data_IF_401739301924
#
_entry.id   IF_401739301924
#
_cell.length_a   1.000
_cell.length_b   1.000
_cell.length_c   1.000
_cell.angle_alpha   90.00
_cell.angle_beta   90.00
_cell.angle_gamma   90.00
#
_symmetry.space_group_name_H-M   'P 1'
#
loop_
_entity.id
_entity.type
_entity.pdbx_description
1 polymer ?
#
# COMPACT_ATOMS: atom_id res chain seq x y z
N UNK A 1 35.27 0.87 22.50
CA UNK A 1 33.90 0.55 22.15
C UNK A 1 33.98 -0.41 20.81
N UNK A 2 33.31 -1.65 20.02
CA UNK A 2 33.37 -2.23 19.03
C UNK A 2 32.94 -0.91 18.07
N UNK A 3 33.19 -0.70 17.09
CA UNK A 3 32.09 -0.36 16.31
C UNK A 3 31.04 -1.51 15.41
N UNK A 4 29.84 -1.15 15.80
CA UNK A 4 28.80 -1.78 15.35
C UNK A 4 28.41 -2.13 13.83
N UNK A 5 28.85 -3.26 13.34
CA UNK A 5 28.79 -3.24 12.07
C UNK A 5 27.71 -3.30 11.12
N UNK A 6 27.44 -2.07 10.07
CA UNK A 6 26.60 -1.82 9.57
C UNK A 6 26.32 -3.44 8.30
N UNK A 7 25.15 -3.40 8.71
CA UNK A 7 24.33 -4.02 7.65
C UNK A 7 23.64 -4.04 6.50
N UNK A 8 23.31 -4.81 5.47
CA UNK A 8 22.43 -4.40 4.43
C UNK A 8 21.23 -3.80 4.79
N UNK A 9 20.51 -4.83 5.97
CA UNK A 9 19.10 -4.60 6.41
C UNK A 9 19.33 -3.45 6.95
N UNK A 10 19.77 -3.37 7.46
CA UNK A 10 20.22 -1.61 8.57
C UNK A 10 20.00 -0.81 7.05
N UNK A 11 20.84 -0.56 6.36
CA UNK A 11 20.99 0.44 5.62
C UNK A 11 19.38 0.66 4.51
N UNK A 12 18.86 -0.83 3.96
CA UNK A 12 17.57 -0.29 3.79
C UNK A 12 16.35 0.02 4.67
N UNK A 13 16.38 -0.42 5.91
CA UNK A 13 15.57 0.51 7.40
C UNK A 13 15.53 1.81 7.23
N UNK A 14 17.41 2.33 7.45
CA UNK A 14 17.11 3.59 7.51
C UNK A 14 16.87 4.00 6.19
N UNK A 15 17.22 3.59 5.08
CA UNK A 15 16.73 4.59 3.69
C UNK A 15 15.02 4.34 3.98
N UNK A 16 14.53 3.52 3.87
CA UNK A 16 12.82 3.51 3.97
C UNK A 16 12.89 4.73 5.22
N UNK A 17 13.09 5.00 6.38
CA UNK A 17 12.44 5.48 7.00
C UNK A 17 12.77 7.20 6.76
N UNK A 18 13.87 7.25 5.81
CA UNK A 18 13.78 8.50 4.99
C UNK A 18 12.79 8.93 4.64
N UNK A 19 12.55 7.68 3.11
CA UNK A 19 11.56 8.03 2.69
C UNK A 19 10.25 8.21 3.20
N UNK A 20 9.79 7.47 4.48
CA UNK A 20 8.48 7.42 4.79
C UNK A 20 8.49 9.03 5.44
N UNK A 21 9.65 9.24 5.93
CA UNK A 21 9.42 10.57 6.36
C UNK A 21 9.34 12.34 5.82
N UNK A 22 10.25 11.89 4.09
CA UNK A 22 10.32 13.08 3.41
C UNK A 22 10.35 12.38 2.18
N UNK A 23 10.11 11.17 1.88
CA UNK A 23 9.90 10.82 0.01
C UNK A 23 11.54 10.02 -0.27
N UNK A 24 10.96 9.27 -1.66
CA UNK A 24 11.93 8.09 -2.05
C UNK A 24 12.94 9.37 -2.53
N UNK A 25 13.07 10.86 -3.02
CA UNK A 25 13.83 11.65 -3.19
C UNK A 25 15.07 12.37 -2.56
N UNK A 26 14.46 11.48 -0.91
CA UNK A 26 15.60 11.86 0.42
C UNK A 26 15.97 10.69 0.38
N UNK A 27 16.28 9.43 -0.43
CA UNK A 27 17.09 8.56 -0.25
C UNK A 27 18.49 8.49 -0.80
N UNK A 28 19.20 9.53 -0.20
CA UNK A 28 20.47 9.82 -0.70
C UNK A 28 21.63 9.22 0.04
N UNK A 29 23.08 8.71 -0.56
CA UNK A 29 24.37 8.21 0.74
C UNK A 29 24.56 8.83 1.82
N UNK A 30 24.14 9.99 1.67
CA UNK A 30 24.72 10.87 2.79
C UNK A 30 23.52 10.98 4.01
N UNK A 31 22.26 10.92 3.59
CA UNK A 31 20.78 10.91 4.51
C UNK A 31 21.27 9.86 5.37
N UNK A 32 21.60 8.47 4.49
CA UNK A 32 21.48 7.43 5.20
C UNK A 32 22.49 7.19 6.04
N UNK A 33 23.80 7.53 5.51
CA UNK A 33 25.32 7.49 6.59
C UNK A 33 25.04 8.30 7.30
N UNK A 34 24.18 9.50 7.71
CA UNK A 34 24.32 10.38 8.83
C UNK A 34 22.85 9.48 9.79
N UNK A 35 21.84 9.23 9.22
CA UNK A 35 20.82 8.31 10.26
C UNK A 35 21.45 7.25 10.72
N UNK A 36 22.73 6.54 9.95
CA UNK A 36 23.31 5.18 10.68
C UNK A 36 24.21 6.10 11.53
N UNK A 37 25.13 7.11 11.82
CA UNK A 37 26.25 7.93 12.70
C UNK A 37 27.21 7.10 11.88
N UNK A 38 27.50 6.59 10.80
CA UNK A 38 28.66 6.23 9.88
C UNK A 38 29.30 6.51 9.06
N UNK A 39 30.10 6.39 7.98
CA UNK A 39 31.03 6.95 7.01
C UNK A 39 30.27 7.16 6.04
N UNK A 40 30.07 7.26 5.08
CA UNK A 40 29.19 6.59 3.71
C UNK A 40 29.48 5.60 2.92
N UNK A 41 31.17 5.19 3.13
CA UNK A 41 31.66 3.84 2.18
C UNK A 41 31.33 2.73 2.94
N UNK A 42 30.76 2.10 4.05
CA UNK A 42 29.65 1.10 4.12
C UNK A 42 27.95 0.98 3.53
N UNK A 43 27.75 2.46 2.89
CA UNK A 43 26.41 2.61 2.29
C UNK A 43 26.87 1.53 0.84
N UNK A 44 27.99 2.16 0.26
CA UNK A 44 28.31 2.15 -1.13
C UNK A 44 29.04 0.54 -1.22
N UNK A 45 29.17 -0.47 -0.07
CA UNK A 45 29.25 -1.80 -0.24
C UNK A 45 28.39 -2.75 0.03
N UNK A 46 27.29 -2.19 0.67
CA UNK A 46 25.98 -2.91 0.49
C UNK A 46 25.10 -2.33 -0.47
N UNK A 47 25.30 -1.25 -1.56
CA UNK A 47 24.61 -0.91 -2.33
C UNK A 47 24.97 -0.66 -3.62
N UNK A 48 25.05 -1.80 -4.59
CA UNK A 48 25.58 -2.13 -6.29
C UNK A 48 25.43 -0.65 -6.57
N UNK A 49 24.01 -0.17 -6.68
CA UNK A 49 23.54 1.23 -7.07
C UNK A 49 22.43 1.41 -6.17
N UNK A 50 22.04 3.00 -6.35
CA UNK A 50 21.17 3.34 -5.98
C UNK A 50 19.51 2.99 -5.96
N UNK A 51 19.48 2.48 -7.83
CA UNK A 51 18.30 1.99 -8.13
C UNK A 51 18.05 0.36 -7.46
N UNK A 52 18.80 -0.14 -6.96
CA UNK A 52 18.80 -1.23 -6.49
C UNK A 52 18.10 -1.03 -4.98
N UNK A 53 18.61 -0.36 -4.34
CA UNK A 53 18.23 0.44 -3.14
C UNK A 53 16.98 1.39 -3.16
N UNK A 54 16.75 1.55 -4.14
CA UNK A 54 15.34 1.81 -4.30
C UNK A 54 14.19 1.04 -4.45
N UNK A 55 14.53 0.12 -5.30
CA UNK A 55 13.77 -0.99 -5.33
C UNK A 55 13.54 -2.19 -3.86
N UNK A 56 14.85 -2.41 -3.23
CA UNK A 56 14.47 -2.63 -1.84
C UNK A 56 13.89 -1.93 -0.96
N UNK A 57 13.64 -0.50 -0.80
CA UNK A 57 13.05 0.36 -0.07
C UNK A 57 11.69 0.51 -0.84
N UNK A 58 11.06 -0.06 -1.79
CA UNK A 58 9.68 -0.21 -2.43
C UNK A 58 9.14 -1.57 -1.52
N UNK A 59 9.91 -2.49 -1.79
CA UNK A 59 9.46 -3.56 -1.15
C UNK A 59 9.61 -3.84 0.54
N UNK A 60 10.08 -2.39 1.04
CA UNK A 60 10.20 -2.63 2.49
C UNK A 60 9.24 -1.80 2.98
N UNK A 61 8.32 -0.66 1.75
CA UNK A 61 7.19 0.16 1.94
C UNK A 61 6.08 -1.08 1.73
N UNK A 62 5.90 -2.00 0.61
CA UNK A 62 5.19 -2.80 0.55
C UNK A 62 4.43 -3.75 1.96
N UNK A 63 5.67 -4.34 2.66
CA UNK A 63 5.81 -5.09 3.47
C UNK A 63 4.94 -4.16 5.39
N UNK A 64 5.41 -2.90 4.87
CA UNK A 64 4.85 -1.94 5.69
C UNK A 64 3.44 -1.58 5.78
N UNK A 65 2.66 -1.41 4.15
CA UNK A 65 1.56 -1.42 4.07
C UNK A 65 0.98 -2.63 4.55
N UNK A 66 1.53 -3.51 4.31
CA UNK A 66 0.68 -4.80 4.68
C UNK A 66 0.64 -5.07 5.97
N UNK A 67 2.27 -4.87 6.94
CA UNK A 67 1.86 -5.06 8.27
C UNK A 67 0.59 -4.12 9.08
N UNK A 68 0.64 -2.77 8.25
CA UNK A 68 -0.29 -1.92 8.99
C UNK A 68 -1.44 -2.36 8.13
N UNK A 69 -2.21 -2.68 7.24
CA UNK A 69 -3.57 -3.31 6.75
C UNK A 69 -3.61 -3.82 8.00
N UNK A 70 -3.11 -5.30 8.26
CA UNK A 70 -3.44 -6.50 8.98
C UNK A 70 -3.63 -6.16 10.56
N UNK A 71 -3.01 -4.75 10.90
CA UNK A 71 -3.03 -4.56 12.21
C UNK A 71 -4.72 -3.44 12.22
N UNK A 72 -5.40 -2.99 11.02
CA UNK A 72 -6.32 -1.79 11.15
C UNK A 72 -7.51 -3.01 10.73
N UNK A 73 -7.42 -4.03 10.09
CA UNK A 73 -8.37 -4.75 9.55
C UNK A 73 -9.24 -5.53 10.38
N UNK A 74 -10.61 -5.29 10.95
CA UNK A 74 -11.52 -6.39 10.96
C UNK A 74 -11.63 -7.56 10.80
N UNK A 75 -11.67 -8.37 11.11
CA UNK A 75 -11.84 -9.82 10.43
C UNK A 75 -12.88 -10.46 10.19
N UNK A 76 -14.00 -9.78 11.05
CA UNK A 76 -15.40 -9.75 10.98
C UNK A 76 -16.14 -8.61 9.83
N UNK A 77 -15.72 -8.30 9.52
CA UNK A 77 -15.66 -7.27 8.57
C UNK A 77 -14.24 -6.52 7.34
N UNK A 78 -13.90 -7.62 6.98
CA UNK A 78 -12.84 -8.07 5.93
C UNK A 78 -12.68 -6.85 4.91
N UNK A 79 -13.73 -6.50 4.30
CA UNK A 79 -14.22 -5.34 3.22
C UNK A 79 -14.25 -4.26 3.91
N UNK A 80 -15.10 -3.63 3.94
CA UNK A 80 -14.89 -2.63 4.17
C UNK A 80 -13.74 -1.63 5.28
N UNK A 81 -13.11 -2.86 6.40
CA UNK A 81 -12.31 -2.20 7.20
C UNK A 81 -10.67 -2.13 6.32
N UNK A 82 -10.77 -3.14 5.04
CA UNK A 82 -9.79 -2.98 4.52
C UNK A 82 -9.94 -1.54 3.49
N UNK A 83 -10.36 -1.17 3.23
CA UNK A 83 -11.22 0.55 2.50
C UNK A 83 -10.69 1.51 3.55
N UNK A 84 -10.83 1.17 5.16
CA UNK A 84 -10.98 2.20 5.68
C UNK A 84 -9.18 2.34 6.27
N UNK A 85 -8.98 1.15 6.43
CA UNK A 85 -7.39 0.95 6.67
C UNK A 85 -6.32 1.30 6.09
N UNK A 86 -6.77 1.26 3.94
CA UNK A 86 -5.91 2.23 3.26
C UNK A 86 -6.07 3.60 2.98
N UNK A 87 -7.23 4.03 3.54
CA UNK A 87 -7.42 5.43 3.52
C UNK A 87 -6.93 6.05 5.18
N UNK A 88 -6.79 5.14 5.81
CA UNK A 88 -6.34 6.15 7.26
C UNK A 88 -4.58 5.84 6.70
N UNK A 89 -4.14 5.24 6.38
CA UNK A 89 -2.37 4.71 5.63
C UNK A 89 -2.54 5.84 5.03
N UNK A 90 -3.21 6.06 4.28
CA UNK A 90 -3.01 7.54 3.03
C UNK A 90 -3.08 9.11 4.09
N UNK A 91 -3.71 8.82 5.14
CA UNK A 91 -3.33 10.03 5.86
C UNK A 91 -2.20 10.23 6.42
N UNK A 92 -1.71 9.43 7.42
CA UNK A 92 -0.87 9.30 8.44
C UNK A 92 0.97 9.09 7.48
N UNK A 93 0.47 8.17 6.08
CA UNK A 93 2.38 7.58 5.56
C UNK A 93 1.79 7.68 4.45
N UNK A 94 1.48 9.05 4.08
CA UNK A 94 1.52 9.72 2.56
C UNK A 94 2.49 9.22 1.30
N UNK A 95 3.87 9.30 2.25
CA UNK A 95 4.71 9.21 1.44
C UNK A 95 5.15 7.70 1.04
N UNK A 96 4.73 6.54 1.93
CA UNK A 96 4.61 5.13 2.02
C UNK A 96 3.23 5.19 1.05
N UNK A 97 2.33 5.11 0.90
CA UNK A 97 1.13 5.37 -0.36
C UNK A 97 1.59 6.07 -1.54
N UNK A 98 2.36 6.86 -1.58
CA UNK A 98 3.32 7.49 -2.85
C UNK A 98 4.13 6.39 -3.25
N UNK A 99 4.94 5.79 -2.60
CA UNK A 99 5.90 4.92 -2.69
C UNK A 99 5.35 3.76 -3.29
N UNK A 100 4.27 3.03 -2.80
CA UNK A 100 3.40 2.15 -3.43
C UNK A 100 3.03 2.25 -4.62
N UNK A 101 1.97 3.04 -4.87
CA UNK A 101 1.38 3.11 -5.82
C UNK A 101 1.92 3.37 -7.21
N UNK A 102 3.10 4.27 -7.37
CA UNK A 102 4.03 4.88 -7.76
C UNK A 102 4.85 3.50 -8.20
N UNK A 103 4.86 2.32 -7.29
CA UNK A 103 5.92 1.05 -7.47
C UNK A 103 5.84 0.34 -8.89
N UNK A 104 6.92 -0.15 -9.50
CA UNK A 104 6.72 -0.74 -10.72
C UNK A 104 5.93 -2.47 -10.42
N UNK A 105 4.56 -2.76 -11.35
CA UNK A 105 4.93 -3.72 -11.25
C UNK A 105 5.07 -4.93 -12.54
N UNK A 106 6.14 -5.77 -12.16
CA UNK A 106 6.43 -6.55 -12.82
C UNK A 106 5.34 -7.93 -12.97
N UNK A 107 6.20 -8.59 -14.26
CA UNK A 107 4.76 -9.79 -14.65
C UNK A 107 3.56 -9.50 -14.27
N UNK A 108 2.54 -8.62 -14.48
CA UNK A 108 1.03 -8.04 -14.33
C UNK A 108 0.83 -7.84 -16.06
N UNK A 109 0.49 -8.59 -16.42
CA UNK A 109 -0.69 -8.50 -17.75
C UNK A 109 -2.03 -8.68 -18.20
N UNK A 110 -2.65 -8.94 -16.83
CA UNK A 110 -4.04 -8.70 -16.75
C UNK A 110 -4.16 -7.95 -15.50
N UNK A 111 -5.99 -7.54 -15.64
CA UNK A 111 -6.11 -7.05 -13.98
C UNK A 111 -6.70 -8.70 -13.63
N UNK A 112 -6.48 -9.37 -13.23
CA UNK A 112 -6.77 -10.67 -12.79
C UNK A 112 -5.59 -10.98 -11.89
N UNK A 113 -4.27 -11.51 -12.74
CA UNK A 113 -2.94 -11.30 -12.27
C UNK A 113 -2.48 -10.11 -10.84
N UNK A 114 -3.28 -8.74 -11.44
CA UNK A 114 -3.14 -8.00 -10.87
C UNK A 114 -4.23 -8.28 -9.15
N UNK A 115 -5.42 -8.53 -9.69
CA UNK A 115 -5.41 -8.73 -8.14
C UNK A 115 -5.53 -9.62 -7.31
N UNK A 116 -4.66 -10.94 -7.93
CA UNK A 116 -4.17 -11.92 -7.52
C UNK A 116 -2.85 -11.53 -6.37
N UNK A 117 -2.05 -10.33 -7.11
CA UNK A 117 -1.09 -9.44 -6.23
C UNK A 117 -1.28 -9.08 -5.21
N UNK A 118 -2.09 -8.30 -5.69
CA UNK A 118 -2.78 -7.21 -4.74
C UNK A 118 -3.65 -7.26 -3.60
N UNK A 119 -4.11 -8.62 -3.47
CA UNK A 119 -5.34 -8.65 -2.76
C UNK A 119 -4.70 -10.38 -1.90
N UNK A 120 -5.92 -10.49 -1.07
CA UNK A 120 -6.11 -12.17 -0.11
C UNK A 120 -7.26 -12.98 -0.87
N UNK A 121 -6.74 -13.71 -1.57
CA UNK A 121 -8.26 -14.94 -1.97
C UNK A 121 -9.05 -15.05 -0.41
N UNK A 122 -8.98 -15.27 0.71
CA UNK A 122 -10.15 -14.67 1.83
C UNK A 122 -10.93 -13.75 1.87
N UNK A 123 -10.26 -12.52 1.04
CA UNK A 123 -11.57 -11.23 1.36
C UNK A 123 -12.85 -11.80 0.63
N UNK A 124 -12.19 -12.30 -1.03
CA UNK A 124 -13.48 -12.70 -1.92
C UNK A 124 -14.59 -13.82 -1.53
N UNK A 125 -13.72 -14.36 -0.81
CA UNK A 125 -14.60 -15.55 -0.30
C UNK A 125 -15.14 -15.32 1.43
N UNK A 126 -14.86 -14.17 1.91
CA UNK A 126 -15.85 -13.54 2.84
C UNK A 126 -17.04 -12.82 2.56
N UNK A 127 -16.73 -11.65 1.22
CA UNK A 127 -17.46 -11.38 0.54
C UNK A 127 -18.61 -12.44 0.19
N UNK A 128 -18.44 -13.39 -0.41
CA UNK A 128 -19.47 -14.55 -0.71
C UNK A 128 -20.16 -14.86 0.35
N UNK A 129 -19.61 -14.96 1.69
CA UNK A 129 -20.28 -15.70 2.69
C UNK A 129 -21.40 -14.31 3.28
N UNK A 130 -20.45 -13.07 2.93
CA UNK A 130 -21.74 -12.17 3.86
C UNK A 130 -22.47 -11.36 2.88
N UNK A 131 -22.48 -11.76 1.30
CA UNK A 131 -23.85 -10.73 0.68
C UNK A 131 -24.42 -11.89 -0.36
N UNK A 132 -24.09 -13.65 -0.05
CA UNK A 132 -24.32 -14.52 -0.71
C UNK A 132 -24.26 -14.65 -2.45
N UNK A 133 -23.08 -13.90 -2.86
CA UNK A 133 -22.65 -13.68 -4.11
C UNK A 133 -22.05 -14.79 -4.68
N UNK A 134 -21.80 -15.06 -6.27
CA UNK A 134 -20.64 -15.98 -6.80
C UNK A 134 -19.30 -14.96 -6.33
N UNK A 135 -18.42 -16.05 -6.61
CA UNK A 135 -17.31 -16.09 -6.44
C UNK A 135 -16.60 -15.04 -7.35
N UNK A 136 -17.05 -15.22 -8.39
CA UNK A 136 -16.93 -14.00 -9.49
C UNK A 136 -17.13 -12.62 -9.72
N UNK A 137 -18.79 -12.47 -9.05
CA UNK A 137 -18.74 -11.59 -8.77
C UNK A 137 -18.08 -10.49 -7.49
N UNK A 138 -18.10 -11.50 -6.50
CA UNK A 138 -17.23 -11.12 -5.01
C UNK A 138 -16.07 -10.26 -5.77
N UNK A 139 -15.67 -11.25 -6.22
CA UNK A 139 -14.16 -10.73 -6.72
C UNK A 139 -13.83 -9.21 -7.90
N UNK A 140 -15.01 -9.68 -8.90
CA UNK A 140 -15.37 -7.99 -9.31
C UNK A 140 -15.35 -6.97 -8.81
N UNK A 141 -16.75 -6.91 -7.77
CA UNK A 141 -16.48 -5.50 -6.87
C UNK A 141 -15.69 -5.87 -5.61
N UNK A 142 -14.48 -6.82 -5.39
CA UNK A 142 -13.51 -6.64 -4.62
C UNK A 142 -12.27 -5.86 -5.68
N UNK A 143 -12.33 -6.39 -6.39
CA UNK A 143 -11.08 -5.08 -7.51
C UNK A 143 -12.00 -4.01 -8.05
N UNK A 144 -13.30 -4.14 -8.46
CA UNK A 144 -13.60 -2.58 -8.30
C UNK A 144 -13.18 -1.64 -7.36
N UNK A 145 -13.54 -1.77 -5.79
CA UNK A 145 -12.74 -1.19 -4.43
C UNK A 145 -11.56 -1.29 -4.09
N UNK A 146 -11.23 -1.92 -4.31
CA UNK A 146 -9.32 -2.29 -4.79
C UNK A 146 -8.59 -0.69 -5.31
N UNK A 147 -9.57 -1.12 -6.78
CA UNK A 147 -8.48 -0.01 -7.82
C UNK A 147 -9.38 1.81 -7.34
N UNK A 148 -10.44 1.88 -6.92
CA UNK A 148 -11.63 3.04 -6.03
C UNK A 148 -10.51 3.47 -5.13
N UNK A 149 -10.29 2.78 -3.99
CA UNK A 149 -9.90 2.92 -3.02
C UNK A 149 -7.95 3.61 -3.17
N UNK A 150 -7.23 2.75 -3.95
CA UNK A 150 -6.48 3.17 -4.37
C UNK A 150 -6.25 4.48 -5.23
N UNK A 151 -7.26 4.75 -6.07
CA UNK A 151 -7.32 6.01 -6.35
C UNK A 151 -7.72 7.22 -5.55
N UNK A 152 -8.28 6.81 -5.07
CA UNK A 152 -8.96 8.10 -4.07
C UNK A 152 -8.38 8.16 -2.83
N UNK A 153 -7.72 7.40 -2.28
CA UNK A 153 -6.45 7.25 -1.31
C UNK A 153 -5.38 8.27 -2.26
N UNK A 154 -4.83 7.59 -3.38
CA UNK A 154 -3.85 8.83 -4.07
C UNK A 154 -4.24 9.89 -3.98
N UNK A 155 -5.09 10.67 -4.38
CA UNK A 155 -6.07 12.14 -4.36
C UNK A 155 -5.74 12.52 -3.11
N UNK A 156 -6.39 11.82 -1.94
CA UNK A 156 -6.19 12.36 -0.79
C UNK A 156 -4.86 12.57 0.09
N UNK A 157 -3.73 11.65 -0.58
CA UNK A 157 -2.66 12.16 0.34
C UNK A 157 -1.59 13.06 -0.30
N UNK A 158 -2.16 13.45 -1.67
CA UNK A 158 -1.72 14.48 -2.48
C UNK A 158 -2.29 16.04 -2.85
N UNK A 159 -3.83 16.00 -1.66
CA UNK A 159 -3.98 17.46 -1.52
C UNK A 159 -3.72 18.35 -0.59
N UNK A 160 -4.06 19.60 -1.21
CA UNK A 160 -3.20 20.76 -0.71
C UNK A 160 -4.45 22.04 -0.71
N UNK A 161 -5.33 22.03 0.24
CA UNK A 161 -4.79 22.51 1.88
C UNK A 161 -5.61 21.08 2.33
N UNK A 162 -6.28 20.14 2.22
CA UNK A 162 -6.81 18.79 2.41
C UNK A 162 -7.88 18.23 1.89
N UNK A 163 -8.27 17.50 2.05
CA UNK A 163 -9.95 16.91 1.92
C UNK A 163 -10.23 16.59 3.33
N UNK A 164 -12.14 16.63 3.97
CA UNK A 164 -11.76 15.91 4.92
C UNK A 164 -12.26 14.74 5.32
N UNK A 165 -11.73 14.29 6.19
CA UNK A 165 -11.18 12.31 5.86
C UNK A 165 -12.68 11.80 5.79
N UNK A 166 -13.95 12.68 6.44
CA UNK A 166 -15.17 11.96 6.61
C UNK A 166 -15.86 12.02 5.16
N UNK A 167 -15.22 13.43 4.41
CA UNK A 167 -15.74 13.07 2.71
C UNK A 167 -15.22 11.90 2.24
N UNK A 168 -14.16 11.97 2.39
CA UNK A 168 -12.94 10.48 1.62
C UNK A 168 -14.13 9.15 1.99
N UNK A 169 -14.41 9.05 3.45
CA UNK A 169 -15.25 8.02 3.65
C UNK A 169 -16.28 7.75 3.11
N UNK A 170 -17.47 8.75 3.14
CA UNK A 170 -18.54 8.85 2.39
C UNK A 170 -18.27 8.84 0.93
N UNK A 171 -17.58 9.15 0.48
CA UNK A 171 -17.41 9.05 -0.87
C UNK A 171 -17.18 7.46 -1.54
N UNK A 172 -15.99 6.57 -0.52
CA UNK A 172 -16.05 5.19 -0.37
C UNK A 172 -17.22 4.62 -0.14
N UNK A 173 -17.94 4.78 0.43
CA UNK A 173 -19.28 3.89 0.90
C UNK A 173 -20.49 4.22 -0.17
N UNK A 174 -20.21 5.63 -0.86
CA UNK A 174 -21.07 5.69 -2.09
C UNK A 174 -20.65 4.72 -2.77
N UNK A 175 -19.42 4.65 -3.16
CA UNK A 175 -18.88 3.95 -4.56
C UNK A 175 -19.46 2.59 -3.85
N UNK A 176 -18.89 2.03 -2.83
CA UNK A 176 -19.41 0.17 -2.43
C UNK A 176 -20.63 0.32 -2.88
N UNK A 177 -21.71 1.36 -2.85
CA UNK A 177 -23.04 0.69 -2.67
C UNK A 177 -23.57 0.65 -3.88
N UNK A 178 -22.94 1.54 -4.84
CA UNK A 178 -23.56 1.65 -6.45
C UNK A 178 -22.40 0.17 -7.08
N UNK A 179 -21.32 -0.45 -6.53
CA UNK A 179 -20.65 -1.24 -7.33
C UNK A 179 -21.65 -2.41 -7.00
N UNK A 180 -21.92 -2.62 -5.61
CA UNK A 180 -22.56 -3.66 -5.27
C UNK A 180 -24.06 -4.23 -5.67
N UNK A 181 -24.59 -2.65 -5.82
CA UNK A 181 -26.39 -2.39 -6.35
C UNK A 181 -25.80 -3.58 -8.12
N UNK A 182 -24.53 -3.29 -8.78
CA UNK A 182 -24.56 -3.83 -10.12
C UNK A 182 -24.06 -4.84 -9.87
N UNK A 183 -23.06 -5.37 -8.88
CA UNK A 183 -22.99 -6.80 -8.71
C UNK A 183 -23.78 -7.66 -8.55
N UNK A 184 -25.28 -7.45 -7.55
CA UNK A 184 -26.67 -8.28 -7.41
C UNK A 184 -27.35 -8.08 -8.71
N UNK A 185 -27.66 -6.72 -9.37
CA UNK A 185 -28.03 -6.87 -10.90
C UNK A 185 -27.95 -7.92 -12.32
N UNK A 186 -26.47 -7.80 -11.96
CA UNK A 186 -26.00 -9.05 -12.71
C UNK A 186 -26.19 -10.37 -12.39
N UNK A 187 -25.89 -10.66 -11.24
CA UNK A 187 -26.22 -12.07 -11.08
C UNK A 187 -28.23 -12.54 -11.49
N UNK A 188 -28.91 -11.60 -11.12
CA UNK A 188 -30.40 -11.78 -11.07
C UNK A 188 -30.36 -11.85 -13.27
N UNK A 189 -29.37 -11.96 -13.72
CA UNK A 189 -29.60 -12.02 -15.53
C UNK A 189 -28.89 -13.50 -15.33
#
# INVERSE_FOLDING_TARGET
>A
MPKQRITKEMVVDAAFEIARKGGMEQVIVKNIAEKLGCSVQPIYSYCTNMEGLRTEVEQRARQFLQEYLAAHIDKRDLFRSTGHAYVQLAKEEPHVLRIFVLQKRANVSSLEELYQLETNPQVAKRIVADLNISIETAKQLHLHMLIYTIGIGTIFSVTTPGIPLDEIYAQQEKAYEMFLKQAIDSTEK
#
